data_IF_085469243072
#
_entry.id   IF_085469243072
#
_cell.length_a   1.000
_cell.length_b   1.000
_cell.length_c   1.000
_cell.angle_alpha   90.00
_cell.angle_beta   90.00
_cell.angle_gamma   90.00
#
_symmetry.space_group_name_H-M   'P 1'
#
loop_
_entity.id
_entity.type
_entity.pdbx_description
1 polymer ?
#
# COMPACT_ATOMS: atom_id res chain seq x y z
N UNK A 1 10.75 -8.81 -19.11
CA UNK A 1 10.98 -8.54 -18.48
C UNK A 1 10.70 -9.61 -16.96
N UNK A 2 11.84 -10.33 -16.72
CA UNK A 2 12.20 -10.66 -15.49
C UNK A 2 11.89 -10.20 -14.27
N UNK A 3 10.64 -10.60 -13.30
CA UNK A 3 9.89 -10.04 -12.34
C UNK A 3 10.99 -10.34 -11.46
N UNK A 4 10.85 -9.91 -10.36
CA UNK A 4 11.93 -9.97 -8.97
C UNK A 4 11.46 -11.21 -8.47
N UNK A 5 12.91 -11.59 -8.02
CA UNK A 5 12.69 -12.54 -6.97
C UNK A 5 12.26 -12.18 -5.86
N UNK A 6 12.46 -13.38 -5.06
CA UNK A 6 11.61 -13.38 -3.70
C UNK A 6 12.95 -12.83 -2.46
N UNK A 7 14.51 -12.57 -2.60
CA UNK A 7 14.90 -11.95 -2.27
C UNK A 7 15.29 -10.20 -2.61
N UNK A 8 14.70 -10.14 -4.09
CA UNK A 8 14.94 -8.60 -4.13
C UNK A 8 13.57 -8.17 -3.81
N UNK A 9 12.60 -8.77 -3.82
CA UNK A 9 11.03 -7.94 -3.68
C UNK A 9 11.24 -8.32 -1.43
N UNK A 10 11.69 -8.93 -0.84
CA UNK A 10 11.96 -8.87 0.48
C UNK A 10 13.22 -7.83 0.63
N UNK A 11 14.05 -7.75 -0.19
CA UNK A 11 15.03 -6.39 0.47
C UNK A 11 14.10 -5.10 -0.23
N UNK A 12 13.73 -4.84 -1.01
CA UNK A 12 12.75 -4.28 -1.56
C UNK A 12 11.62 -3.29 -0.05
N UNK A 13 10.91 -4.28 0.00
CA UNK A 13 10.22 -4.63 1.09
C UNK A 13 10.98 -4.03 2.92
N UNK A 14 11.85 -4.39 2.86
CA UNK A 14 12.46 -4.25 4.47
C UNK A 14 12.88 -2.75 4.07
N UNK A 15 13.43 -2.40 2.69
CA UNK A 15 13.84 -1.06 2.64
C UNK A 15 13.05 0.41 2.90
N UNK A 16 11.96 0.14 2.48
CA UNK A 16 11.00 0.64 2.31
C UNK A 16 10.41 0.80 3.76
N UNK A 17 10.34 -0.20 4.48
CA UNK A 17 9.63 0.15 5.52
C UNK A 17 10.20 0.91 6.45
N UNK A 18 12.05 1.90 6.59
CA UNK A 18 11.89 2.25 7.37
C UNK A 18 11.29 4.02 6.99
N UNK A 19 11.59 4.01 5.55
CA UNK A 19 10.75 5.14 5.05
C UNK A 19 9.34 5.46 5.42
N UNK A 20 8.38 4.46 5.61
CA UNK A 20 7.17 3.88 5.49
C UNK A 20 6.84 4.87 7.42
N UNK A 21 7.79 3.89 8.19
CA UNK A 21 7.61 4.46 9.56
C UNK A 21 8.25 5.67 9.63
N UNK A 22 9.04 6.04 9.22
CA UNK A 22 9.60 7.84 9.90
C UNK A 22 8.46 8.73 9.24
N UNK A 23 7.97 8.80 7.67
CA UNK A 23 7.55 9.42 6.91
C UNK A 23 5.98 9.80 7.33
N UNK A 24 5.55 7.72 7.37
CA UNK A 24 3.74 7.62 7.34
C UNK A 24 3.07 7.31 8.29
N UNK A 25 4.23 6.39 9.31
CA UNK A 25 3.55 5.84 10.17
C UNK A 25 2.53 6.46 11.28
N UNK A 26 1.64 6.25 11.38
CA UNK A 26 0.65 7.21 12.85
C UNK A 26 0.61 8.49 12.00
N UNK A 27 0.75 9.06 10.94
CA UNK A 27 0.38 10.13 10.60
C UNK A 27 -0.85 10.24 9.57
N UNK A 28 -1.32 11.28 10.14
CA UNK A 28 -2.83 11.81 9.11
C UNK A 28 -2.31 12.62 8.39
N UNK A 29 -2.77 12.52 6.95
CA UNK A 29 -2.69 13.64 5.70
C UNK A 29 -4.30 14.13 5.45
N UNK A 30 -4.31 15.29 5.21
CA UNK A 30 -5.37 16.05 4.44
C UNK A 30 -5.22 16.24 3.47
N UNK A 31 -6.02 15.90 2.12
CA UNK A 31 -6.26 15.88 0.82
C UNK A 31 -6.92 16.97 0.65
N UNK A 32 -7.06 17.98 0.27
CA UNK A 32 -7.94 19.17 -0.50
C UNK A 32 -7.94 19.17 -1.75
N UNK A 33 -8.68 18.83 -2.80
CA UNK A 33 -9.25 18.76 -3.88
C UNK A 33 -9.90 19.48 -4.51
N UNK A 34 -10.17 19.50 -5.87
CA UNK A 34 -11.57 20.31 -6.37
C UNK A 34 -12.09 19.25 -7.30
N UNK A 35 -13.26 18.64 -6.38
CA UNK A 35 -14.40 18.10 -7.82
C UNK A 35 -14.85 18.33 -9.11
N UNK A 36 -14.56 18.10 -9.62
CA UNK A 36 -14.25 18.16 -11.49
C UNK A 36 -16.21 18.29 -11.60
N UNK A 37 -16.70 17.52 -10.96
CA UNK A 37 -18.05 17.09 -11.78
C UNK A 37 -19.11 18.74 -11.14
N UNK A 38 -18.56 18.50 -9.52
CA UNK A 38 -19.50 19.68 -8.63
C UNK A 38 -18.71 21.44 -8.83
N UNK A 39 -17.66 21.23 -8.86
CA UNK A 39 -16.64 22.19 -8.87
C UNK A 39 -16.36 22.77 -7.55
N UNK A 40 -16.78 21.76 -6.33
CA UNK A 40 -17.01 22.23 -5.01
C UNK A 40 -14.98 21.88 -4.71
N UNK A 41 -15.07 22.45 -3.46
CA UNK A 41 -13.41 22.08 -2.71
C UNK A 41 -14.32 20.78 -1.82
N UNK A 42 -13.48 19.97 -2.03
CA UNK A 42 -13.74 18.85 -1.06
C UNK A 42 -12.41 18.60 -0.44
N UNK A 43 -13.00 17.49 0.26
CA UNK A 43 -11.43 16.66 1.50
C UNK A 43 -11.59 15.63 1.89
N UNK A 44 -10.46 14.46 1.79
CA UNK A 44 -10.46 13.80 2.72
C UNK A 44 -9.34 13.52 3.70
N UNK A 45 -9.42 12.37 4.68
CA UNK A 45 -8.36 12.09 5.57
C UNK A 45 -7.65 11.17 5.51
N UNK A 46 -6.35 10.99 5.46
CA UNK A 46 -6.29 9.91 5.03
C UNK A 46 -4.83 8.71 6.04
N UNK A 47 -5.43 8.00 7.10
CA UNK A 47 -4.08 7.92 7.96
C UNK A 47 -3.40 6.42 7.30
N UNK A 48 -2.26 6.86 7.94
CA UNK A 48 -0.62 5.38 7.58
C UNK A 48 -0.98 4.60 8.65
N UNK A 49 -1.05 3.12 8.56
CA UNK A 49 -1.23 2.06 9.89
C UNK A 49 -0.31 1.35 9.89
N UNK A 50 0.65 0.91 11.05
CA UNK A 50 1.48 -0.17 10.62
C UNK A 50 0.96 -1.61 9.54
N UNK A 51 -1.09 -1.83 9.80
CA UNK A 51 -1.57 -3.14 9.27
C UNK A 51 -1.16 -2.71 7.96
N UNK A 52 -1.62 -1.66 7.07
CA UNK A 52 -1.72 -1.06 6.07
C UNK A 52 -0.34 -1.31 5.09
N UNK A 53 0.67 -1.42 5.64
CA UNK A 53 2.11 -1.73 5.17
C UNK A 53 2.24 -3.08 4.45
N UNK A 54 1.73 -3.67 4.74
CA UNK A 54 1.78 -4.95 4.28
C UNK A 54 0.95 -5.16 2.42
N UNK A 55 -0.52 -5.01 2.87
CA UNK A 55 -1.07 -4.75 1.40
C UNK A 55 -0.28 -3.81 0.44
N UNK A 56 0.87 -2.74 1.06
CA UNK A 56 1.62 -2.03 -0.34
C UNK A 56 2.39 -2.78 -0.93
N UNK A 57 2.83 -3.92 -0.38
CA UNK A 57 4.03 -4.40 -0.98
C UNK A 57 3.97 -5.44 -2.05
N UNK A 58 2.68 -6.19 -1.77
CA UNK A 58 2.54 -7.45 -2.50
C UNK A 58 2.87 -8.82 -1.83
N UNK A 59 3.29 -8.64 -0.47
CA UNK A 59 3.64 -10.33 0.05
C UNK A 59 2.74 -10.90 0.94
N UNK A 60 2.60 -11.52 0.48
CA UNK A 60 1.82 -12.46 2.12
C UNK A 60 2.80 -13.25 2.55
N UNK A 61 2.81 -13.21 4.25
CA UNK A 61 3.46 -14.05 5.17
C UNK A 61 2.58 -15.58 4.61
N UNK A 62 3.14 -16.51 5.17
CA UNK A 62 3.16 -18.06 4.98
C UNK A 62 4.34 -18.79 6.24
N UNK A 63 3.21 -19.47 6.88
CA UNK A 63 3.97 -20.44 7.68
C UNK A 63 4.69 -21.32 7.17
N UNK A 64 5.45 -22.46 8.21
CA UNK A 64 6.19 -23.69 7.45
C UNK A 64 5.76 -24.76 6.44
N UNK A 65 4.23 -24.33 6.39
CA UNK A 65 3.83 -25.56 5.78
C UNK A 65 3.49 -24.56 4.19
N UNK A 66 3.74 -23.24 4.03
CA UNK A 66 3.29 -22.80 3.11
C UNK A 66 1.99 -22.32 2.93
N UNK A 67 1.19 -22.12 4.30
CA UNK A 67 -0.04 -21.74 3.90
C UNK A 67 -0.03 -19.98 4.48
N UNK A 68 -0.90 -19.61 3.89
CA UNK A 68 -1.08 -18.06 4.21
C UNK A 68 -1.38 -17.46 5.39
N UNK A 69 -0.50 -16.45 6.02
CA UNK A 69 -1.02 -16.28 7.14
C UNK A 69 -1.96 -14.90 7.83
N UNK A 70 -3.27 -15.16 7.49
CA UNK A 70 -4.43 -13.64 7.53
C UNK A 70 -4.25 -13.31 9.04
N UNK A 71 -4.32 -11.72 8.97
CA UNK A 71 -4.30 -10.92 10.19
C UNK A 71 -3.09 -10.85 10.64
N UNK A 72 -1.67 -11.15 10.19
CA UNK A 72 -0.57 -11.27 10.54
C UNK A 72 0.25 -9.60 9.94
N UNK A 73 -0.26 -8.78 9.33
CA UNK A 73 -0.12 -7.71 8.48
C UNK A 73 1.15 -6.85 9.57
N UNK A 74 0.59 -6.45 11.01
CA UNK A 74 1.14 -6.15 11.77
C UNK A 74 2.71 -6.52 12.28
N UNK A 75 2.89 -7.83 12.30
CA UNK A 75 4.05 -8.42 12.57
C UNK A 75 4.86 -8.52 11.17
N UNK A 76 4.41 -8.91 10.00
CA UNK A 76 5.12 -8.45 9.09
C UNK A 76 5.95 -6.90 8.68
N UNK A 77 5.31 -6.47 9.27
CA UNK A 77 5.47 -5.03 8.97
C UNK A 77 6.82 -4.80 10.12
N UNK A 78 6.67 -5.26 11.43
CA UNK A 78 7.53 -5.07 12.46
C UNK A 78 9.14 -5.99 11.90
N UNK A 79 8.95 -6.80 11.51
CA UNK A 79 10.13 -7.66 10.66
C UNK A 79 10.54 -7.11 9.29
N UNK A 80 9.79 -6.45 8.52
CA UNK A 80 10.39 -5.34 8.17
C UNK A 80 11.31 -4.81 8.26
N UNK A 81 10.78 -3.40 9.96
CA UNK A 81 11.29 -2.89 10.51
C UNK A 81 12.41 -3.40 11.03
N UNK A 82 12.61 -3.95 11.79
CA UNK A 82 13.79 -4.79 12.55
C UNK A 82 14.54 -5.52 11.53
N UNK A 83 14.39 -5.46 10.10
CA UNK A 83 15.37 -6.21 8.99
C UNK A 83 15.37 -7.67 9.63
N UNK A 84 14.25 -7.99 9.66
CA UNK A 84 14.32 -9.68 10.07
C UNK A 84 13.21 -10.72 9.28
N UNK A 85 13.03 -9.93 8.36
CA UNK A 85 11.74 -10.72 7.30
C UNK A 85 12.86 -11.77 6.42
N UNK A 86 12.65 -13.28 6.58
CA UNK A 86 13.26 -13.96 6.10
C UNK A 86 12.64 -14.85 4.18
N UNK A 87 13.22 -15.00 3.46
CA UNK A 87 12.41 -15.00 2.50
C UNK A 87 11.88 -16.90 2.42
N UNK A 88 11.92 -17.46 3.52
CA UNK A 88 11.14 -18.49 3.59
C UNK A 88 9.75 -18.58 4.24
N UNK A 89 9.49 -17.41 4.78
CA UNK A 89 8.37 -16.91 5.33
C UNK A 89 7.58 -15.76 4.77
N UNK A 90 7.55 -15.54 3.82
CA UNK A 90 7.13 -15.01 2.55
C UNK A 90 6.80 -15.57 1.03
N UNK A 91 5.68 -15.12 0.57
CA UNK A 91 5.46 -15.81 -0.80
C UNK A 91 4.94 -14.82 -1.91
N UNK A 92 5.16 -14.46 -3.03
CA UNK A 92 4.70 -13.26 -3.74
C UNK A 92 3.15 -13.88 -4.03
N UNK A 93 2.12 -12.50 -4.16
CA UNK A 93 0.89 -13.44 -4.71
C UNK A 93 0.68 -13.95 -6.16
N UNK A 94 -0.07 -14.70 -5.56
CA UNK A 94 -0.97 -15.36 -7.24
C UNK A 94 -1.15 -14.56 -8.29
N UNK A 95 -2.18 -13.28 -7.52
CA UNK A 95 -2.60 -12.44 -8.84
C UNK A 95 -2.00 -11.52 -9.46
N UNK A 96 -0.43 -11.56 -9.54
CA UNK A 96 0.72 -11.05 -10.50
C UNK A 96 0.76 -9.63 -9.99
N UNK A 97 0.14 -9.42 -9.21
CA UNK A 97 0.55 -7.66 -8.52
C UNK A 97 1.54 -7.58 -7.69
N UNK A 98 2.17 -8.40 -7.09
CA UNK A 98 3.44 -8.19 -6.30
C UNK A 98 4.51 -7.39 -7.01
N UNK A 99 4.85 -7.65 -8.24
CA UNK A 99 5.62 -6.58 -9.55
C UNK A 99 5.44 -4.84 -9.31
N UNK A 100 3.93 -4.45 -9.51
CA UNK A 100 3.33 -3.53 -9.61
C UNK A 100 3.49 -2.93 -8.23
N UNK A 101 2.48 -3.69 -7.30
CA UNK A 101 3.04 -2.97 -5.64
C UNK A 101 4.88 -2.53 -5.60
N UNK A 102 5.40 -3.42 -5.64
CA UNK A 102 7.18 -3.20 -5.46
C UNK A 102 7.50 -2.10 -5.86
N UNK A 103 7.24 -2.31 -7.05
CA UNK A 103 7.60 -0.93 -8.37
C UNK A 103 7.09 0.26 -7.48
N UNK A 104 5.83 0.45 -6.91
CA UNK A 104 4.83 1.72 -6.03
C UNK A 104 5.92 2.23 -5.32
N UNK A 105 6.13 1.07 -4.28
CA UNK A 105 6.16 0.86 -3.00
C UNK A 105 7.39 2.35 -2.64
N UNK A 106 8.38 2.37 -2.93
CA UNK A 106 9.08 3.38 -3.16
C UNK A 106 8.68 4.75 -3.14
N UNK A 107 8.11 5.26 -4.08
CA UNK A 107 7.28 6.15 -4.40
C UNK A 107 6.00 6.63 -3.38
N UNK A 108 5.34 5.50 -2.81
CA UNK A 108 4.14 5.49 -2.13
C UNK A 108 5.00 6.65 -0.66
N UNK A 109 6.28 5.99 -0.07
CA UNK A 109 7.06 6.44 0.78
C UNK A 109 7.17 7.80 0.58
N UNK A 110 7.15 8.74 -0.18
CA UNK A 110 7.20 10.16 -0.33
C UNK A 110 5.49 10.62 -0.90
N UNK A 111 4.53 9.92 -0.02
CA UNK A 111 3.40 10.21 -1.03
C UNK A 111 2.61 11.91 -0.96
N UNK A 112 3.28 12.58 -0.11
CA UNK A 112 3.27 13.88 0.05
C UNK A 112 3.58 14.87 -1.33
N UNK A 113 4.53 14.36 -2.43
CA UNK A 113 4.77 14.63 -3.43
C UNK A 113 4.50 13.85 -4.80
N UNK A 114 3.23 12.81 -4.27
CA UNK A 114 2.87 12.24 -5.77
C UNK A 114 1.32 12.05 -5.68
N UNK A 115 0.80 12.66 -4.72
CA UNK A 115 -0.64 13.10 -4.94
C UNK A 115 -1.19 14.28 -5.75
N UNK A 116 -1.48 13.90 -7.35
CA UNK A 116 -2.31 14.77 -7.95
C UNK A 116 -3.04 14.83 -8.56
N UNK A 117 -4.20 13.63 -8.01
CA UNK A 117 -5.34 13.05 -8.61
C UNK A 117 -5.94 12.49 -7.49
N UNK A 118 -7.27 13.17 -7.36
CA UNK A 118 -8.75 12.45 -6.24
C UNK A 118 -9.53 11.65 -6.86
N UNK A 119 -9.89 10.50 -6.86
CA UNK A 119 -10.82 9.70 -7.89
C UNK A 119 -11.90 8.62 -7.41
N UNK A 120 -12.88 8.54 -7.30
CA UNK A 120 -13.91 7.80 -7.31
C UNK A 120 -13.40 6.40 -7.47
N UNK A 121 -13.60 5.60 -7.18
CA UNK A 121 -13.51 4.31 -7.60
C UNK A 121 -14.98 3.70 -7.62
N UNK A 122 -14.86 3.54 -9.10
CA UNK A 122 -16.10 2.55 -9.74
C UNK A 122 -16.16 0.93 -9.38
N UNK A 123 -15.20 0.35 -8.87
CA UNK A 123 -15.11 -0.79 -8.52
C UNK A 123 -14.83 -2.00 -9.76
N UNK A 124 -14.59 -1.16 -10.57
CA UNK A 124 -14.59 -1.90 -12.05
C UNK A 124 -13.39 -2.62 -12.48
N UNK A 125 -11.86 -1.86 -11.76
CA UNK A 125 -11.33 -2.78 -11.86
C UNK A 125 -11.35 -3.84 -11.06
N UNK A 126 -10.71 -5.18 -12.13
CA UNK A 126 -10.46 -6.07 -11.54
C UNK A 126 -9.16 -5.90 -10.29
N UNK A 127 -9.10 -6.27 -9.27
CA UNK A 127 -7.92 -7.06 -7.98
C UNK A 127 -8.05 -5.25 -7.37
N UNK A 128 -8.95 -4.53 -7.56
CA UNK A 128 -8.61 -3.16 -6.81
C UNK A 128 -10.21 -2.84 -6.09
N UNK A 129 -10.65 -3.18 -4.83
CA UNK A 129 -11.63 -2.80 -4.22
C UNK A 129 -11.47 -2.17 -3.55
N UNK A 130 -11.83 -0.63 -3.68
CA UNK A 130 -11.64 0.63 -3.00
C UNK A 130 -12.41 1.78 -3.65
N UNK A 131 -12.18 2.70 -2.73
CA UNK A 131 -13.47 3.60 -2.42
C UNK A 131 -12.94 4.68 -3.15
N UNK A 132 -12.40 4.97 -2.89
CA UNK A 132 -11.06 6.73 -3.56
C UNK A 132 -9.42 5.82 -3.98
N UNK A 133 -8.94 6.62 -5.20
CA UNK A 133 -7.89 6.77 -5.41
C UNK A 133 -7.16 7.78 -5.76
N UNK A 134 -6.05 8.23 -5.07
CA UNK A 134 -5.76 9.16 -5.24
C UNK A 134 -3.76 9.01 -5.65
N UNK A 135 -3.37 9.17 -6.47
CA UNK A 135 -2.25 9.43 -6.78
C UNK A 135 -1.92 10.86 -8.13
N UNK A 136 -0.89 10.24 -9.16
CA UNK A 136 -0.31 10.61 -10.04
C UNK A 136 -0.90 9.95 -11.29
N UNK A 137 -0.29 10.34 -12.38
CA UNK A 137 -0.75 9.31 -13.73
C UNK A 137 -0.11 7.65 -14.04
N UNK A 138 1.36 7.41 -12.96
CA UNK A 138 1.93 6.90 -13.20
C UNK A 138 1.75 5.42 -12.08
N UNK A 139 0.83 6.36 -10.95
CA UNK A 139 1.51 5.77 -9.74
C UNK A 139 -0.44 5.87 -8.86
N UNK A 140 -0.94 5.06 -8.43
CA UNK A 140 -2.41 5.01 -7.61
C UNK A 140 -2.00 4.05 -6.22
N UNK A 141 -2.75 5.08 -5.20
CA UNK A 141 -3.01 4.44 -4.02
C UNK A 141 -4.20 4.82 -3.80
N UNK A 142 -5.01 2.99 -3.80
CA UNK A 142 -6.19 2.49 -3.67
C UNK A 142 -6.68 2.88 -1.80
N UNK A 143 -7.42 3.41 -1.64
CA UNK A 143 -7.85 3.66 -0.37
C UNK A 143 -9.48 3.30 0.07
N UNK A 144 -9.36 2.66 1.49
CA UNK A 144 -10.45 2.41 1.76
C UNK A 144 -10.94 2.97 3.22
N UNK A 145 -12.72 3.09 3.42
CA UNK A 145 -12.97 3.44 5.19
C UNK A 145 -12.53 2.67 6.23
N UNK A 146 -11.41 2.82 7.08
CA UNK A 146 -11.26 1.89 8.42
C UNK A 146 -12.97 1.87 9.16
N UNK A 147 -13.84 1.39 9.36
CA UNK A 147 -15.01 0.61 9.90
C UNK A 147 -14.74 1.23 11.33
N UNK A 148 -13.71 1.07 12.02
CA UNK A 148 -13.45 1.10 13.46
C UNK A 148 -13.05 2.62 14.00
N UNK A 149 -11.87 3.33 13.45
CA UNK A 149 -11.46 4.81 13.09
C UNK A 149 -12.11 5.44 12.04
N UNK A 150 -13.09 5.34 11.32
CA UNK A 150 -14.01 5.63 10.24
C UNK A 150 -12.84 7.16 9.48
N UNK A 151 -12.03 6.95 8.97
CA UNK A 151 -10.81 7.49 7.97
C UNK A 151 -10.50 6.76 7.15
N UNK A 152 -10.09 7.53 6.13
CA UNK A 152 -9.18 6.61 5.08
C UNK A 152 -8.16 6.34 5.45
N UNK A 153 -7.86 4.58 5.30
CA UNK A 153 -6.93 3.90 5.12
C UNK A 153 -5.91 3.56 3.86
N UNK A 154 -4.90 3.32 3.79
CA UNK A 154 -4.51 2.63 2.12
C UNK A 154 -4.62 1.20 2.30
N UNK A 155 -4.94 0.57 1.52
CA UNK A 155 -5.00 -0.69 0.95
C UNK A 155 -4.66 -1.41 -0.21
N UNK A 156 -3.72 -0.55 -1.26
CA UNK A 156 -3.50 -1.02 -2.49
C UNK A 156 -2.61 -0.30 -2.90
N UNK A 157 -1.49 -0.36 -3.52
CA UNK A 157 -0.65 0.61 -4.64
C UNK A 157 -0.19 0.14 -5.83
N UNK A 158 -0.42 0.88 -7.17
CA UNK A 158 0.52 -0.11 -8.12
C UNK A 158 1.11 0.93 -9.22
N UNK A 159 1.78 0.54 -9.59
CA UNK A 159 2.42 1.29 -10.67
C UNK A 159 1.81 1.46 -12.01
N UNK A 160 1.51 2.36 -12.74
CA UNK A 160 0.85 2.12 -13.85
C UNK A 160 1.48 2.19 -15.00
#
# INVERSE_FOLDING_TARGET
MSGYTIDEARRIAINCASNYKSSLENKQFIIIYRDRDSNEIKHIEVVFLARNYQHLTGLNMIDTNGIILDHHSEFFYKKCVEKKLSCNEIMMRSDGTTQLKLEALPAITKFTSITKIVGDSNNNQPYLYVEKVVGGVNLCLGLRIDEKIHEFVPVSALKK
#
